data_IF_847186446607
#
_entry.id   IF_847186446607
#
_cell.length_a   1.000
_cell.length_b   1.000
_cell.length_c   1.000
_cell.angle_alpha   90.00
_cell.angle_beta   90.00
_cell.angle_gamma   90.00
#
_symmetry.space_group_name_H-M   'P 1'
#
loop_
_entity.id
_entity.type
_entity.pdbx_description
1 polymer ?
#
# COMPACT_ATOMS: atom_id res chain seq x y z
N UNK A 1 14.54 -27.38 8.85
CA UNK A 1 13.38 -27.44 9.44
C UNK A 1 14.08 -25.76 10.72
N UNK A 2 13.19 -24.74 10.54
CA UNK A 2 13.33 -23.54 11.59
C UNK A 2 13.16 -24.82 12.92
N UNK A 3 13.88 -23.76 14.11
CA UNK A 3 13.85 -24.69 15.05
C UNK A 3 12.39 -23.91 15.79
N UNK A 4 11.40 -24.83 16.75
CA UNK A 4 10.29 -24.53 17.31
C UNK A 4 10.64 -23.43 18.10
N UNK A 5 11.41 -22.01 18.58
CA UNK A 5 11.37 -21.14 18.76
C UNK A 5 11.85 -19.52 18.61
N UNK A 6 11.89 -20.32 17.13
CA UNK A 6 11.89 -19.07 15.93
C UNK A 6 10.47 -19.04 15.44
N UNK A 7 9.37 -20.10 15.39
CA UNK A 7 8.32 -19.94 15.12
C UNK A 7 7.20 -19.01 16.58
N UNK A 8 7.52 -19.45 17.66
CA UNK A 8 7.31 -18.86 18.23
C UNK A 8 7.50 -17.55 18.78
N UNK A 9 8.94 -17.05 18.68
CA UNK A 9 9.33 -15.94 18.41
C UNK A 9 8.51 -14.62 17.49
N UNK A 10 8.44 -15.37 16.52
CA UNK A 10 7.72 -14.63 15.43
C UNK A 10 6.64 -14.67 15.80
N UNK A 11 5.78 -15.16 16.60
CA UNK A 11 4.48 -15.47 16.25
C UNK A 11 4.18 -14.57 17.49
N UNK A 12 5.14 -14.32 18.80
CA UNK A 12 5.05 -13.29 20.11
C UNK A 12 5.36 -11.99 19.26
N UNK A 13 6.49 -11.67 18.50
CA UNK A 13 6.70 -10.42 18.11
C UNK A 13 5.68 -9.57 17.05
N UNK A 14 4.93 -10.85 16.17
CA UNK A 14 3.53 -9.95 15.26
C UNK A 14 2.62 -9.76 16.46
N UNK A 15 1.82 -10.64 17.41
CA UNK A 15 1.31 -9.52 18.30
C UNK A 15 1.62 -8.63 18.96
N UNK A 16 3.14 -8.11 19.60
CA UNK A 16 3.20 -7.56 19.83
C UNK A 16 3.38 -6.04 19.13
N UNK A 17 3.90 -6.18 17.62
CA UNK A 17 3.64 -5.57 16.47
C UNK A 17 2.56 -4.72 16.68
N UNK A 18 1.31 -5.39 16.54
CA UNK A 18 -0.47 -4.96 16.47
C UNK A 18 -0.58 -4.06 17.71
N UNK A 19 -0.20 -4.32 19.10
CA UNK A 19 0.13 -3.23 19.97
C UNK A 19 1.09 -2.06 20.31
N UNK A 20 2.23 -2.34 20.27
CA UNK A 20 3.21 -1.58 20.51
C UNK A 20 3.48 -0.54 19.27
N UNK A 21 4.17 0.45 19.47
CA UNK A 21 4.63 2.03 18.79
C UNK A 21 3.56 2.32 17.72
N UNK A 22 2.21 2.08 18.30
CA UNK A 22 0.68 2.73 17.72
C UNK A 22 1.07 4.26 17.18
N UNK A 23 0.61 4.92 16.32
CA UNK A 23 0.07 5.82 15.70
C UNK A 23 -1.33 5.91 15.67
N UNK A 24 -1.96 6.18 16.78
CA UNK A 24 -3.83 5.81 16.82
C UNK A 24 -4.36 7.33 15.64
N UNK A 25 -5.40 6.72 15.02
CA UNK A 25 -6.17 7.61 14.26
C UNK A 25 -7.49 7.34 14.38
N UNK A 26 -8.40 8.18 14.45
CA UNK A 26 -10.05 7.85 14.88
C UNK A 26 -10.08 8.00 12.76
N UNK A 27 -10.96 7.04 12.56
CA UNK A 27 -11.71 7.10 11.41
C UNK A 27 -12.98 7.68 11.45
N UNK A 28 -12.77 8.75 11.36
CA UNK A 28 -14.19 9.84 11.18
C UNK A 28 -14.60 10.56 10.03
N UNK A 29 -15.01 9.71 8.96
CA UNK A 29 -15.27 10.00 7.64
C UNK A 29 -16.75 9.96 7.74
N UNK A 30 -17.31 11.54 7.26
CA UNK A 30 -18.79 11.68 6.27
C UNK A 30 -19.23 10.57 5.37
N UNK A 31 -18.15 10.65 4.43
CA UNK A 31 -18.19 9.06 2.99
C UNK A 31 -16.93 8.34 3.69
N UNK A 32 -17.43 7.02 2.95
CA UNK A 32 -16.67 6.23 3.12
C UNK A 32 -15.09 6.16 2.14
N UNK A 33 -13.80 6.00 2.53
CA UNK A 33 -12.96 5.74 1.57
C UNK A 33 -12.22 4.91 0.76
N UNK A 34 -11.69 5.01 -0.02
CA UNK A 34 -11.14 3.71 -0.69
C UNK A 34 -9.93 4.45 -1.79
N UNK A 35 -8.71 3.65 -1.19
CA UNK A 35 -7.57 3.30 -1.73
C UNK A 35 -7.02 2.16 -3.26
N UNK A 36 -6.73 2.63 -4.00
CA UNK A 36 -5.77 1.29 -4.63
C UNK A 36 -4.29 1.45 -4.37
N UNK A 37 -3.51 0.30 -4.42
CA UNK A 37 -2.12 0.64 -3.99
C UNK A 37 -1.34 -0.89 -4.70
N UNK A 38 -0.16 -0.38 -4.88
CA UNK A 38 0.30 -1.30 -5.77
C UNK A 38 1.70 -1.56 -5.25
N UNK A 39 2.11 -2.85 -5.09
CA UNK A 39 3.62 -3.10 -3.89
C UNK A 39 4.74 -3.44 -5.56
N UNK A 40 5.56 -3.12 -5.10
CA UNK A 40 7.10 -2.98 -5.91
C UNK A 40 6.72 -2.59 -7.37
N UNK A 41 5.63 -1.76 -7.79
CA UNK A 41 5.37 -1.06 -8.66
C UNK A 41 5.88 -2.07 -10.06
N UNK A 42 5.20 -3.16 -10.54
CA UNK A 42 5.72 -3.80 -11.88
C UNK A 42 5.10 -2.89 -12.94
N UNK A 43 5.39 -2.90 -13.84
CA UNK A 43 5.13 -1.91 -15.12
C UNK A 43 4.11 -2.20 -15.78
N UNK A 44 3.44 -3.40 -15.47
CA UNK A 44 2.08 -3.67 -15.62
C UNK A 44 0.75 -2.75 -14.86
N UNK A 45 1.34 -2.69 -13.54
CA UNK A 45 0.62 -1.92 -12.42
C UNK A 45 -0.17 -1.17 -12.99
N UNK A 46 0.99 0.52 -13.91
CA UNK A 46 0.88 1.79 -14.48
C UNK A 46 0.20 1.48 -15.64
N UNK A 47 0.99 0.75 -16.81
CA UNK A 47 0.31 0.70 -17.93
C UNK A 47 -1.20 0.11 -18.19
N UNK A 48 -1.72 -0.60 -17.18
CA UNK A 48 -2.74 -1.33 -17.05
C UNK A 48 -3.49 -0.81 -16.31
N UNK A 49 -3.11 -1.27 -14.73
CA UNK A 49 -3.75 -0.69 -13.69
C UNK A 49 -4.31 0.68 -13.62
N UNK A 50 -3.31 1.48 -13.76
CA UNK A 50 -3.18 3.33 -13.79
C UNK A 50 -4.05 3.38 -14.94
N UNK A 51 -3.89 2.97 -16.09
CA UNK A 51 -4.63 3.51 -17.14
C UNK A 51 -6.44 3.22 -16.83
N UNK A 52 -6.97 2.26 -16.25
CA UNK A 52 -8.00 1.93 -15.63
C UNK A 52 -8.49 2.97 -14.69
N UNK A 53 -7.34 3.13 -13.58
CA UNK A 53 -7.83 4.23 -12.42
C UNK A 53 -8.15 5.11 -13.64
N UNK A 54 -7.18 5.83 -14.37
CA UNK A 54 -7.15 7.16 -14.81
C UNK A 54 -8.85 7.48 -16.26
N UNK A 55 -9.29 5.71 -16.95
CA UNK A 55 -10.16 5.71 -17.44
C UNK A 55 -11.57 6.89 -16.26
N UNK A 56 -11.26 6.17 -15.24
CA UNK A 56 -12.18 6.59 -14.34
C UNK A 56 -12.22 8.04 -13.47
N UNK A 57 -10.80 8.57 -14.15
CA UNK A 57 -10.55 9.88 -13.45
C UNK A 57 -10.28 9.29 -11.86
N UNK A 58 -9.22 8.38 -11.75
CA UNK A 58 -8.74 8.30 -9.83
C UNK A 58 -7.40 7.99 -10.44
N UNK A 59 -6.63 8.07 -9.22
CA UNK A 59 -5.46 8.06 -9.08
C UNK A 59 -5.08 6.74 -7.66
N UNK A 60 -3.90 6.17 -7.76
CA UNK A 60 -3.29 5.52 -6.74
C UNK A 60 -2.36 5.66 -6.36
N UNK A 61 -1.73 4.53 -5.48
CA UNK A 61 -0.50 4.81 -4.88
C UNK A 61 0.53 3.70 -5.20
N UNK A 62 1.63 3.89 -5.71
CA UNK A 62 2.62 2.77 -5.98
C UNK A 62 3.86 2.94 -5.14
N UNK A 63 3.72 1.70 -4.24
CA UNK A 63 5.08 1.68 -3.47
C UNK A 63 6.50 1.22 -4.16
N UNK A 64 7.34 2.07 -3.76
CA UNK A 64 7.93 1.48 -5.19
C UNK A 64 9.63 1.89 -4.45
N UNK A 65 10.28 0.09 -4.58
CA UNK A 65 12.24 0.58 -4.71
C UNK A 65 12.82 0.22 -5.87
N UNK A 66 13.34 1.57 -5.42
CA UNK A 66 13.93 2.34 -6.23
C UNK A 66 15.46 1.27 -6.84
N UNK A 67 15.83 0.29 -5.80
CA UNK A 67 16.92 -0.12 -6.36
C UNK A 67 16.77 -1.46 -6.82
N UNK A 68 15.14 -1.70 -7.54
CA UNK A 68 15.05 -2.89 -8.41
C UNK A 68 14.52 -2.56 -9.52
N UNK A 69 14.62 -0.81 -10.05
CA UNK A 69 14.32 -0.10 -11.28
C UNK A 69 14.83 -0.78 -12.56
N UNK A 70 14.03 -1.35 -13.29
CA UNK A 70 14.29 -1.64 -14.82
C UNK A 70 14.58 -3.32 -14.32
N UNK A 71 14.64 -4.12 -13.22
CA UNK A 71 14.74 -5.23 -12.94
C UNK A 71 13.51 -6.09 -13.83
N UNK A 72 13.58 -7.29 -13.69
CA UNK A 72 12.83 -8.25 -13.77
C UNK A 72 12.62 -9.19 -12.35
N UNK A 73 11.13 -9.44 -11.70
CA UNK A 73 10.62 -9.72 -10.47
C UNK A 73 9.26 -11.04 -11.33
N UNK A 74 9.21 -11.68 -10.15
CA UNK A 74 8.25 -12.76 -10.28
C UNK A 74 6.64 -11.98 -10.93
N UNK A 75 6.89 -10.68 -10.32
CA UNK A 75 5.44 -9.51 -10.99
C UNK A 75 5.50 -8.65 -11.98
N UNK A 76 7.00 -9.63 -12.93
CA UNK A 76 7.03 -9.09 -14.27
C UNK A 76 8.10 -8.05 -13.74
N UNK A 77 8.43 -7.36 -15.64
CA UNK A 77 9.51 -5.71 -16.05
C UNK A 77 8.94 -4.71 -14.34
N UNK A 78 9.92 -4.79 -13.81
CA UNK A 78 9.98 -3.62 -12.36
C UNK A 78 9.73 -2.11 -13.30
N UNK A 79 9.49 -0.96 -12.98
CA UNK A 79 9.49 0.24 -13.78
C UNK A 79 10.50 0.73 -13.94
N UNK A 80 10.35 1.83 -14.95
CA UNK A 80 11.97 2.38 -15.81
C UNK A 80 11.51 3.52 -15.28
N UNK A 81 12.47 4.65 -15.36
CA UNK A 81 12.77 6.02 -15.03
C UNK A 81 11.29 6.86 -15.60
N UNK A 82 11.01 6.49 -17.08
CA UNK A 82 9.84 7.20 -17.55
C UNK A 82 8.77 6.56 -16.89
N UNK A 83 8.69 5.66 -16.48
CA UNK A 83 7.20 5.48 -15.58
C UNK A 83 7.08 6.51 -14.32
N UNK A 84 7.90 6.68 -13.64
CA UNK A 84 8.15 7.43 -12.50
C UNK A 84 7.65 8.91 -13.02
N UNK A 85 8.31 9.16 -14.09
CA UNK A 85 7.63 10.74 -14.43
C UNK A 85 6.45 10.94 -14.57
N UNK A 86 5.98 10.05 -15.94
CA UNK A 86 4.59 9.76 -16.39
C UNK A 86 4.04 9.37 -14.90
N UNK A 87 3.65 8.54 -14.30
CA UNK A 87 3.20 8.41 -12.93
C UNK A 87 2.75 9.48 -12.10
N UNK A 88 3.49 10.66 -11.89
CA UNK A 88 3.32 11.62 -10.88
C UNK A 88 2.52 13.18 -11.87
N UNK A 89 2.82 12.80 -13.43
CA UNK A 89 2.22 13.60 -14.00
C UNK A 89 0.47 13.37 -14.19
N UNK A 90 0.46 12.21 -13.85
CA UNK A 90 -1.11 11.07 -13.66
C UNK A 90 -1.55 11.48 -12.57
N UNK A 91 -0.71 12.42 -11.92
CA UNK A 91 -1.39 12.67 -10.29
C UNK A 91 -1.29 11.57 -9.39
N UNK A 92 -0.79 10.08 -10.13
CA UNK A 92 -0.85 9.61 -8.65
C UNK A 92 0.21 9.51 -7.53
N UNK A 93 0.18 8.34 -6.26
CA UNK A 93 1.35 9.06 -5.53
C UNK A 93 2.54 7.78 -5.47
N UNK A 94 3.78 8.13 -5.15
CA UNK A 94 4.56 7.71 -4.90
C UNK A 94 5.07 6.97 -3.76
N UNK A 95 5.21 6.14 -3.06
CA UNK A 95 5.42 5.35 -1.49
C UNK A 95 7.10 4.64 -1.64
N UNK A 96 7.04 4.35 -0.12
CA UNK A 96 8.36 3.86 -0.49
C UNK A 96 8.08 2.51 0.06
N UNK A 97 8.88 1.73 -0.38
CA UNK A 97 9.23 0.16 -0.05
C UNK A 97 10.65 -0.22 -0.36
N UNK A 98 11.16 0.42 0.82
CA UNK A 98 12.33 0.38 0.83
C UNK A 98 13.40 0.51 -0.61
N UNK A 99 14.88 0.31 -0.30
CA UNK A 99 15.38 0.64 -1.61
C UNK A 99 15.38 -0.79 -2.11
N UNK A 100 15.76 -2.08 -1.32
CA UNK A 100 16.16 -3.13 -2.30
C UNK A 100 14.93 -4.16 -1.61
N UNK A 101 14.04 -3.79 -1.19
CA UNK A 101 12.81 -4.57 -1.01
C UNK A 101 13.19 -5.22 0.80
N UNK A 102 13.22 -4.54 1.46
CA UNK A 102 14.35 -5.22 2.22
C UNK A 102 12.77 -5.70 3.71
N UNK A 103 13.12 -7.05 3.51
CA UNK A 103 12.47 -7.94 4.64
C UNK A 103 12.57 -7.34 6.04
N UNK A 104 11.65 -6.98 6.36
CA UNK A 104 11.90 -6.80 8.30
C UNK A 104 12.04 -7.97 8.94
N UNK A 105 11.99 -9.04 8.69
CA UNK A 105 12.03 -10.04 9.98
C UNK A 105 13.82 -10.47 9.25
N UNK A 106 14.58 -10.35 8.43
CA UNK A 106 15.67 -10.88 7.90
C UNK A 106 16.62 -9.60 7.84
N UNK A 107 16.43 -8.35 8.01
CA UNK A 107 16.96 -7.26 8.07
C UNK A 107 17.17 -6.93 9.80
N UNK A 108 18.25 -6.30 9.58
CA UNK A 108 18.52 -5.32 10.69
C UNK A 108 18.10 -4.38 11.22
N UNK A 109 17.99 -3.81 11.93
CA UNK A 109 17.03 -2.23 12.28
C UNK A 109 17.60 -1.13 11.54
N UNK A 110 19.41 -1.34 11.80
CA UNK A 110 20.03 0.05 10.90
C UNK A 110 20.12 -0.30 9.40
N UNK A 111 20.30 -1.43 8.97
CA UNK A 111 20.28 -1.77 7.46
C UNK A 111 19.18 -1.56 6.92
N UNK A 112 17.83 -1.95 7.72
CA UNK A 112 16.63 -1.19 7.22
C UNK A 112 16.17 0.34 7.54
N UNK A 113 16.75 0.64 8.14
CA UNK A 113 16.75 2.66 7.88
C UNK A 113 17.15 3.22 7.07
N UNK A 114 18.80 2.57 6.96
CA UNK A 114 19.81 3.11 5.75
C UNK A 114 19.07 2.26 4.10
N UNK A 115 17.76 1.43 4.19
CA UNK A 115 17.55 1.20 2.75
C UNK A 115 16.51 2.03 2.74
N UNK A 116 15.82 2.43 3.64
CA UNK A 116 14.92 3.91 3.19
C UNK A 116 15.33 5.48 3.24
N UNK A 117 16.63 5.44 3.79
CA UNK A 117 17.14 6.96 3.54
C UNK A 117 17.77 6.52 2.00
N UNK A 118 18.59 5.43 1.65
CA UNK A 118 18.46 5.32 0.34
C UNK A 118 17.81 5.51 -0.66
N UNK A 119 16.94 4.80 -0.22
CA UNK A 119 15.70 4.90 -0.91
C UNK A 119 14.94 6.65 -1.47
N UNK A 120 14.96 7.19 -0.59
CA UNK A 120 14.76 8.56 -0.66
C UNK A 120 15.85 9.43 -1.34
N UNK A 121 17.02 9.28 -1.18
CA UNK A 121 18.54 9.79 -2.10
C UNK A 121 18.39 9.50 -3.29
N UNK A 122 17.89 8.15 -3.97
CA UNK A 122 17.45 8.00 -5.06
C UNK A 122 16.24 8.18 -5.61
N UNK A 123 15.19 8.88 -4.77
CA UNK A 123 14.32 9.46 -5.59
C UNK A 123 14.82 10.76 -5.66
N UNK A 124 15.22 11.76 -4.82
CA UNK A 124 15.55 13.04 -5.23
C UNK A 124 16.63 13.24 -6.33
N UNK A 125 17.30 12.11 -6.91
CA UNK A 125 18.34 12.06 -7.40
C UNK A 125 17.70 11.96 -9.01
N UNK A 126 16.46 10.93 -9.19
CA UNK A 126 15.87 10.47 -10.33
C UNK A 126 15.08 11.66 -10.56
N UNK A 127 14.23 12.01 -9.43
CA UNK A 127 12.89 12.85 -9.59
C UNK A 127 12.86 13.74 -9.04
N UNK A 128 13.97 15.35 -9.36
CA UNK A 128 13.87 15.97 -8.50
C UNK A 128 12.21 16.81 -7.93
N UNK A 129 12.43 16.99 -6.63
CA UNK A 129 10.73 17.60 -5.71
C UNK A 129 9.82 16.46 -5.63
N UNK A 130 10.43 15.51 -6.28
CA UNK A 130 9.51 14.37 -5.35
C UNK A 130 9.73 13.68 -4.04
N UNK A 131 8.38 13.45 -3.29
CA UNK A 131 8.49 12.69 -1.76
C UNK A 131 7.85 11.59 -1.75
N UNK A 132 8.65 10.69 -0.53
CA UNK A 132 7.84 9.61 -0.47
C UNK A 132 7.53 9.99 1.09
N UNK A 133 5.59 10.14 0.81
CA UNK A 133 5.03 10.65 2.29
C UNK A 133 4.44 9.32 3.22
N UNK A 134 4.36 8.38 2.05
CA UNK A 134 3.77 6.85 2.73
C UNK A 134 4.53 6.21 2.41
N UNK A 135 4.51 4.59 2.97
CA UNK A 135 5.23 3.85 3.28
C UNK A 135 4.42 2.17 3.44
N UNK A 136 4.25 1.25 2.50
CA UNK A 136 4.96 -0.15 2.81
C UNK A 136 5.53 -0.71 2.90
N UNK A 137 5.00 -2.05 3.87
CA UNK A 137 6.03 -2.80 4.50
C UNK A 137 6.41 -4.23 3.38
N UNK A 138 7.81 -3.94 3.10
CA UNK A 138 7.51 -5.75 2.38
C UNK A 138 7.05 -6.80 2.96
N UNK A 139 6.63 -7.42 2.63
CA UNK A 139 5.70 -8.76 3.42
C UNK A 139 4.82 -8.26 3.93
N UNK A 140 4.20 -7.04 4.09
CA UNK A 140 3.30 -6.64 4.66
C UNK A 140 3.45 -6.75 5.97
N UNK A 141 4.68 -6.93 7.08
CA UNK A 141 4.39 -7.20 8.33
C UNK A 141 5.96 -7.02 9.13
N UNK A 142 5.27 -5.94 9.77
CA UNK A 142 6.64 -4.75 10.85
C UNK A 142 7.13 -6.13 11.67
N UNK A 143 8.43 -5.38 12.33
CA UNK A 143 8.89 -6.23 13.56
C UNK A 143 8.62 -4.53 14.29
N UNK A 144 7.79 -5.01 15.86
CA UNK A 144 8.17 -3.80 16.51
C UNK A 144 8.98 -2.76 16.29
N UNK A 145 10.09 -3.07 17.02
CA UNK A 145 11.62 -1.79 16.56
C UNK A 145 11.60 -1.42 14.94
N UNK A 146 11.37 -2.13 14.34
CA UNK A 146 11.19 -1.50 12.64
C UNK A 146 10.17 -0.46 12.78
N UNK A 147 9.11 -1.04 12.96
CA UNK A 147 7.48 0.10 13.32
C UNK A 147 7.66 1.30 13.87
N UNK A 148 8.68 1.08 14.82
CA UNK A 148 9.01 2.64 15.71
C UNK A 148 9.97 3.30 14.89
N UNK A 149 11.00 2.90 14.05
CA UNK A 149 11.91 3.77 13.20
C UNK A 149 10.83 4.41 11.95
N UNK A 150 10.38 3.64 11.50
CA UNK A 150 9.79 4.22 10.07
C UNK A 150 8.43 5.13 10.62
N UNK A 151 7.94 5.22 11.78
CA UNK A 151 7.01 6.21 12.13
C UNK A 151 7.58 7.55 12.23
N UNK A 152 9.42 7.53 12.16
CA UNK A 152 9.61 8.84 12.16
C UNK A 152 9.86 9.27 10.90
N UNK A 153 9.72 8.28 9.75
CA UNK A 153 10.12 8.62 8.50
C UNK A 153 8.57 9.35 7.42
N UNK A 154 7.54 8.66 7.97
CA UNK A 154 6.78 8.92 7.00
C UNK A 154 5.46 9.52 7.69
N UNK A 155 4.27 9.45 7.03
CA UNK A 155 2.70 10.02 7.54
C UNK A 155 2.05 9.05 8.10
N UNK A 156 1.94 7.95 7.06
CA UNK A 156 1.42 6.51 7.19
C UNK A 156 2.16 5.39 6.87
N UNK A 157 1.93 3.85 7.10
CA UNK A 157 2.57 3.13 7.00
C UNK A 157 1.21 1.98 6.76
N UNK A 158 1.56 1.81 5.81
CA UNK A 158 0.47 0.41 5.04
C UNK A 158 1.21 -1.07 5.27
N UNK A 159 0.42 -2.01 5.94
CA UNK A 159 0.74 -3.60 6.42
C UNK A 159 -0.54 -4.57 5.63
N UNK A 160 -0.28 -5.42 6.16
CA UNK A 160 -1.38 -6.41 5.56
C UNK A 160 -2.74 -6.20 6.95
N UNK A 161 -3.53 -7.29 6.39
CA UNK A 161 -4.26 -7.61 7.58
C UNK A 161 -5.82 -8.24 6.51
N UNK A 162 -6.24 -7.92 5.34
CA UNK A 162 -7.33 -8.44 5.07
C UNK A 162 -8.29 -8.35 5.22
N UNK A 163 -8.84 -6.81 5.65
CA UNK A 163 -9.82 -6.31 6.45
C UNK A 163 -9.32 -4.68 5.80
N UNK A 164 -10.91 -3.87 6.64
CA UNK A 164 -10.27 -2.54 6.53
C UNK A 164 -10.19 -1.61 7.69
N UNK A 165 -9.91 -0.39 7.99
CA UNK A 165 -9.76 0.43 8.91
C UNK A 165 -10.96 1.25 9.08
N UNK A 166 -11.26 0.94 10.31
CA UNK A 166 -12.62 1.32 10.82
C UNK A 166 -12.36 1.68 12.46
N UNK A 167 -13.20 2.72 13.25
CA UNK A 167 -13.20 3.40 14.72
C UNK A 167 -11.85 3.93 14.83
N UNK A 168 -10.29 2.92 15.42
CA UNK A 168 -9.72 3.47 15.40
C UNK A 168 -8.01 2.80 15.14
N UNK A 169 -7.47 3.22 13.44
CA UNK A 169 -6.79 2.58 12.86
C UNK A 169 -5.52 3.18 13.63
N UNK A 170 -4.34 2.57 12.66
CA UNK A 170 -2.96 2.84 13.28
C UNK A 170 -2.22 3.39 12.28
N UNK A 171 -1.72 4.24 12.08
CA UNK A 171 -1.01 4.86 11.14
C UNK A 171 0.67 4.13 10.78
N UNK A 172 0.83 3.55 11.99
CA UNK A 172 2.37 2.83 11.39
C UNK A 172 2.05 1.34 10.79
N UNK A 173 0.66 0.84 10.97
CA UNK A 173 0.51 -0.39 10.15
C UNK A 173 -1.11 -0.39 9.81
N UNK A 174 -1.46 0.40 8.73
CA UNK A 174 -2.86 0.37 7.89
C UNK A 174 -2.55 -0.94 7.52
N UNK A 175 -4.05 -1.77 8.26
CA UNK A 175 -4.71 -2.83 7.26
C UNK A 175 -5.07 -2.71 5.39
N UNK A 176 -4.25 -3.67 4.89
CA UNK A 176 -4.86 -3.39 3.54
C UNK A 176 -5.66 -4.48 2.74
N UNK A 177 -6.26 -4.83 2.01
CA UNK A 177 -6.96 -6.03 1.33
C UNK A 177 -6.17 -6.14 0.33
N UNK A 178 -5.74 -7.48 0.04
CA UNK A 178 -4.85 -7.88 -1.24
C UNK A 178 -5.60 -8.79 -1.91
N UNK A 179 -5.85 -8.13 -2.95
CA UNK A 179 -7.04 -8.46 -4.31
C UNK A 179 -6.87 -9.69 -4.88
N UNK A 180 -5.66 -9.97 -4.96
CA UNK A 180 -5.25 -11.60 -5.62
C UNK A 180 -5.53 -12.84 -4.99
N UNK A 181 -5.99 -12.96 -3.56
CA UNK A 181 -6.72 -13.39 -2.38
C UNK A 181 -7.90 -14.07 -2.79
N UNK A 182 -8.42 -12.67 -3.71
CA UNK A 182 -9.80 -12.88 -3.80
C UNK A 182 -10.25 -12.84 -5.84
N UNK A 183 -9.07 -13.24 -6.43
CA UNK A 183 -9.48 -13.17 -7.75
C UNK A 183 -10.44 -13.97 -8.48
N UNK A 184 -10.39 -15.10 -7.32
CA UNK A 184 -12.03 -16.10 -8.46
C UNK A 184 -13.37 -15.60 -7.26
N UNK A 185 -13.00 -14.58 -6.53
CA UNK A 185 -14.28 -14.12 -5.75
C UNK A 185 -14.46 -13.27 -5.82
N UNK A 186 -15.07 -12.13 -6.77
CA UNK A 186 -14.99 -10.87 -6.96
C UNK A 186 -16.28 -10.40 -5.37
N UNK A 187 -17.48 -11.77 -4.87
CA UNK A 187 -18.66 -11.16 -4.70
C UNK A 187 -17.42 -10.75 -3.12
N UNK A 188 -16.74 -11.45 -2.71
CA UNK A 188 -15.99 -10.78 -1.48
C UNK A 188 -15.48 -9.38 -1.27
N UNK A 189 -14.82 -8.73 -2.17
CA UNK A 189 -14.34 -7.70 -2.11
C UNK A 189 -15.40 -6.58 -2.68
N UNK A 190 -17.43 -7.15 -3.33
CA UNK A 190 -18.04 -6.24 -2.96
C UNK A 190 -18.70 -6.37 -1.93
N UNK A 191 -18.57 -7.34 -0.80
CA UNK A 191 -19.31 -7.39 0.38
C UNK A 191 -17.95 -6.36 0.98
N UNK A 192 -16.91 -6.54 0.99
CA UNK A 192 -16.08 -5.62 1.55
C UNK A 192 -16.18 -3.98 1.47
N UNK A 193 -16.78 -3.75 0.18
CA UNK A 193 -16.75 -2.43 -0.53
C UNK A 193 -18.10 -2.09 0.48
N UNK A 194 -19.26 -3.14 0.60
CA UNK A 194 -20.59 -3.00 1.12
C UNK A 194 -20.46 -2.56 2.50
N UNK A 195 -19.51 -3.19 3.08
CA UNK A 195 -19.00 -3.42 4.75
C UNK A 195 -18.11 -1.91 5.10
N UNK A 196 -17.73 -1.75 4.46
CA UNK A 196 -16.95 -0.36 4.08
C UNK A 196 -17.72 0.96 4.10
N UNK A 197 -18.63 0.83 3.21
CA UNK A 197 -19.68 1.88 3.37
C UNK A 197 -20.38 2.10 4.36
N UNK A 198 -20.41 1.41 5.10
CA UNK A 198 -22.35 1.01 5.96
C UNK A 198 -21.33 1.66 7.68
N UNK A 199 -20.18 1.19 7.47
CA UNK A 199 -19.37 1.76 8.23
C UNK A 199 -18.54 3.07 8.40
N UNK A 200 -18.78 3.88 7.53
CA UNK A 200 -17.79 4.91 6.69
C UNK A 200 -16.14 4.83 7.04
N UNK A 201 -15.84 3.61 6.62
CA UNK A 201 -14.46 3.16 7.18
C UNK A 201 -13.50 3.68 5.37
N UNK A 202 -12.36 3.52 6.09
CA UNK A 202 -10.87 3.10 4.73
C UNK A 202 -10.53 1.97 4.54
N UNK A 203 -10.89 1.37 3.09
CA UNK A 203 -10.33 0.41 2.38
C UNK A 203 -8.95 0.75 1.90
N UNK A 204 -8.10 0.09 2.01
CA UNK A 204 -6.87 0.40 1.10
C UNK A 204 -7.05 -1.14 0.20
N UNK A 205 -6.99 -0.93 -0.48
CA UNK A 205 -6.65 -2.52 -1.88
C UNK A 205 -5.40 -2.71 -2.52
N UNK A 206 -4.44 -3.75 -1.88
CA UNK A 206 -3.68 -4.06 -2.22
C UNK A 206 -3.51 -4.78 -3.39
N UNK A 207 -2.54 -4.48 -4.97
CA UNK A 207 -2.01 -5.97 -5.70
C UNK A 207 -0.55 -5.57 -5.96
N UNK A 208 0.30 -6.18 -6.96
CA UNK A 208 0.98 -5.96 -7.72
C UNK A 208 0.94 -5.84 -8.96
N UNK A 209 1.19 -6.62 -10.37
CA UNK A 209 1.01 -6.70 -11.45
C UNK A 209 -0.64 -6.66 -11.75
N UNK A 210 -0.98 -6.18 -12.71
CA UNK A 210 -2.08 -5.68 -13.42
C UNK A 210 -1.90 -6.52 -14.82
N UNK A 211 -2.14 -7.58 -15.06
CA UNK A 211 -1.32 -8.49 -16.57
C UNK A 211 -2.77 -9.53 -16.96
N UNK A 212 -2.69 -9.56 -18.34
CA UNK A 212 -3.96 -11.26 -18.43
C UNK A 212 -3.20 -12.79 -18.00
N UNK A 213 -1.93 -12.28 -17.77
CA UNK A 213 -1.54 -13.39 -17.11
C UNK A 213 -0.79 -12.99 -15.85
N UNK A 214 -1.47 -12.52 -14.89
CA UNK A 214 -0.77 -12.13 -13.76
C UNK A 214 0.04 -13.17 -12.86
N UNK A 215 0.61 -12.67 -12.12
CA UNK A 215 1.47 -13.26 -11.13
C UNK A 215 0.41 -13.84 -9.76
N UNK A 216 1.44 -14.87 -9.25
CA UNK A 216 1.03 -15.34 -7.76
C UNK A 216 -0.11 -14.03 -6.82
N UNK A 217 0.66 -13.02 -7.12
CA UNK A 217 0.49 -11.54 -6.23
C UNK A 217 -0.45 -10.37 -7.31
N UNK A 218 -0.88 -10.80 -8.09
CA UNK A 218 -1.65 -9.90 -9.35
C UNK A 218 -2.92 -9.92 -9.70
N UNK A 219 -3.63 -9.68 -10.28
CA UNK A 219 -4.68 -9.77 -10.87
C UNK A 219 -5.30 -9.28 -12.31
N UNK A 220 -5.98 -9.84 -12.85
CA UNK A 220 -6.17 -9.77 -14.37
C UNK A 220 -6.82 -8.31 -14.42
N UNK A 221 -6.32 -7.38 -15.75
CA UNK A 221 -7.29 -5.83 -15.84
C UNK A 221 -8.60 -6.03 -15.87
N UNK A 222 -9.35 -6.88 -16.23
CA UNK A 222 -10.81 -7.69 -16.36
C UNK A 222 -11.21 -7.46 -14.70
N UNK A 223 -10.51 -8.37 -13.93
CA UNK A 223 -10.97 -8.22 -12.62
C UNK A 223 -10.64 -7.05 -11.90
N UNK A 224 -9.59 -5.97 -12.15
CA UNK A 224 -9.45 -4.89 -11.25
C UNK A 224 -10.28 -3.80 -11.80
N UNK A 225 -10.78 -4.33 -13.15
CA UNK A 225 -12.23 -2.83 -13.58
C UNK A 225 -13.15 -3.41 -12.99
N UNK A 226 -13.57 -4.46 -12.29
CA UNK A 226 -14.62 -4.59 -11.88
C UNK A 226 -14.63 -4.23 -10.37
N UNK A 227 -13.47 -4.62 -9.78
CA UNK A 227 -13.53 -4.30 -8.64
C UNK A 227 -12.97 -1.92 -8.60
N UNK A 228 -12.90 -1.47 -9.48
CA UNK A 228 -12.92 -0.09 -9.71
C UNK A 228 -14.08 0.36 -9.82
N UNK A 229 -14.51 0.00 -10.97
CA UNK A 229 -16.55 0.13 -11.00
C UNK A 229 -16.94 0.37 -10.22
N UNK A 230 -17.17 -0.83 -9.44
CA UNK A 230 -17.77 -1.44 -7.99
C UNK A 230 -17.76 -0.32 -6.96
N UNK A 231 -16.11 0.31 -6.45
CA UNK A 231 -15.99 0.65 -5.93
C UNK A 231 -16.41 2.38 -6.37
N UNK A 232 -16.50 2.51 -7.28
CA UNK A 232 -17.04 4.18 -7.96
C UNK A 232 -18.30 4.33 -7.78
N UNK A 233 -19.77 2.94 -7.99
CA UNK A 233 -20.47 2.95 -7.70
C UNK A 233 -20.69 2.74 -6.42
N UNK A 234 -20.29 2.74 -5.34
CA UNK A 234 -20.51 3.10 -4.37
C UNK A 234 -20.62 4.18 -3.38
N UNK A 235 -20.40 5.32 -3.77
CA UNK A 235 -20.35 6.27 -3.42
C UNK A 235 -19.51 6.87 -2.50
N UNK A 236 -18.06 6.17 -2.37
CA UNK A 236 -16.85 6.10 -1.30
C UNK A 236 -15.99 7.12 -2.42
N UNK A 237 -15.13 7.98 -2.17
CA UNK A 237 -14.20 8.82 -2.31
C UNK A 237 -13.19 8.00 -2.42
N UNK A 238 -12.17 8.22 -3.54
CA UNK A 238 -11.60 7.27 -4.12
C UNK A 238 -10.46 8.03 -4.16
N UNK A 239 -9.09 7.81 -3.55
CA UNK A 239 -7.92 8.90 -2.78
C UNK A 239 -6.50 8.00 -2.93
N UNK A 240 -5.73 8.79 -3.65
CA UNK A 240 -3.72 8.04 -3.27
C UNK A 240 -4.20 8.06 -1.49
N UNK A 241 -3.14 7.06 -0.58
CA UNK A 241 -2.64 7.12 0.18
C UNK A 241 -3.13 8.18 1.30
N UNK A 242 -2.02 9.09 0.84
CA UNK A 242 -1.82 10.15 1.44
C UNK A 242 -2.27 11.25 1.30
N UNK A 243 -3.50 11.13 0.68
CA UNK A 243 -4.89 12.15 0.62
C UNK A 243 -5.99 11.89 0.76
N UNK A 244 -5.98 10.28 0.94
CA UNK A 244 -7.16 9.65 2.02
C UNK A 244 -6.76 9.88 3.45
N UNK A 245 -5.47 9.80 4.26
CA UNK A 245 -5.54 10.89 5.32
C UNK A 245 -5.58 12.07 5.50
N UNK A 246 -5.38 12.66 4.82
CA UNK A 246 -5.38 14.52 4.66
C UNK A 246 -7.29 14.40 4.85
N UNK A 247 -7.85 13.70 3.91
CA UNK A 247 -9.44 13.89 3.67
C UNK A 247 -9.98 13.11 5.23
N UNK A 248 -9.05 12.15 6.42
CA UNK A 248 -9.68 11.95 7.32
C UNK A 248 -9.39 13.12 9.05
N UNK A 249 -7.76 13.61 8.12
CA UNK A 249 -7.46 14.95 9.06
C UNK A 249 -8.43 15.94 9.07
N UNK A 250 -8.83 16.46 7.80
CA UNK A 250 -9.56 17.20 7.46
C UNK A 250 -11.31 17.33 8.30
N UNK A 251 -11.64 16.42 7.76
CA UNK A 251 -12.70 16.24 8.39
C UNK A 251 -12.90 16.24 10.17
N UNK A 252 -11.69 15.93 11.22
CA UNK A 252 -11.76 16.03 12.32
C UNK A 252 -11.75 17.57 12.57
N UNK A 253 -11.18 18.12 11.83
CA UNK A 253 -11.01 19.94 11.90
C UNK A 253 -12.73 20.78 12.10
N UNK A 254 -13.65 20.06 11.63
CA UNK A 254 -15.12 20.81 11.71
C UNK A 254 -15.86 20.24 12.56
N UNK A 255 -15.95 20.14 14.04
CA UNK A 255 -16.17 20.13 15.13
C UNK A 255 -16.09 21.09 16.62
#
# INVERSE_FOLDING_TARGET
MPFPWTRFRRYVERNAARVLFRRPLAIRTQVPLISFTFDDFPRSAFLAGGDILNRYGLSGTYYTSLGLLGKDSVSGRIFVLDDLTALLEQRHELGCHTFSHCHSWQTEKEVFEDSITQNRAALTELVPGAEFKSFSYPISEPRPMIKRIIAKHFLCCRGGGQTLNVGMADLNQLAAYFLERSRDNIQAVRNLIDVNRDARGWVIFATHDVSPNPSPFGCTPEFFENVVRYAVGSGARILPVVRALDAIRGSGLSE
#
